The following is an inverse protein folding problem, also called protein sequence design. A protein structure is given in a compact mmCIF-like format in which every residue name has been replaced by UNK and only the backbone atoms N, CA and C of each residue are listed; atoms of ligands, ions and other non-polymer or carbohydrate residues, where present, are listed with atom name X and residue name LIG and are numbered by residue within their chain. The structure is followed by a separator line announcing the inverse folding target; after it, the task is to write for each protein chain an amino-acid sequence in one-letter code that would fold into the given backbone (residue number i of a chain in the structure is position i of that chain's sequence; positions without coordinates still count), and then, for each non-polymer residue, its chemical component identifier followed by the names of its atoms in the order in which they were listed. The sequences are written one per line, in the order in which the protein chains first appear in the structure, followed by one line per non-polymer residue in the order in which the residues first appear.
data_IF_161845393915
#
_entry.id   IF_161845393915
#
_cell.length_a   1.000
_cell.length_b   1.000
_cell.length_c   1.000
_cell.angle_alpha   90.00
_cell.angle_beta   90.00
_cell.angle_gamma   90.00
#
_symmetry.space_group_name_H-M   'P 1'
#
loop_
_entity.id
_entity.type
_entity.pdbx_description
1 polymer ?
#
# COMPACT_ATOMS: atom_id res chain seq x y z
N UNK A 1 -22.09 44.51 -60.67
CA UNK A 1 -20.68 45.95 -60.78
C UNK A 1 -20.29 46.94 -59.45
N UNK A 2 -19.52 47.09 -59.03
CA UNK A 2 -19.00 47.73 -57.98
C UNK A 2 -19.17 47.88 -56.69
N UNK A 3 -18.62 47.66 -55.74
CA UNK A 3 -17.24 48.02 -55.35
C UNK A 3 -16.30 48.06 -53.93
N UNK A 4 -14.81 48.17 -54.40
CA UNK A 4 -14.07 48.47 -53.58
C UNK A 4 -14.78 48.47 -51.94
N UNK A 5 -13.15 48.56 -51.12
CA UNK A 5 -11.99 48.60 -51.20
C UNK A 5 -11.00 47.79 -49.53
N UNK A 6 -10.25 47.46 -49.74
CA UNK A 6 -8.70 46.86 -48.55
C UNK A 6 -9.37 47.79 -47.20
N UNK A 7 -9.47 46.93 -46.08
CA UNK A 7 -8.25 47.18 -45.38
C UNK A 7 -7.60 46.32 -44.46
N UNK A 8 -6.06 46.52 -44.18
CA UNK A 8 -5.01 46.25 -42.91
C UNK A 8 -5.04 44.71 -42.44
N UNK A 9 -4.12 44.24 -42.59
CA UNK A 9 -2.94 43.14 -41.61
C UNK A 9 -2.81 43.91 -40.26
N UNK A 10 -3.20 43.34 -38.92
CA UNK A 10 -2.76 44.11 -37.79
C UNK A 10 -1.73 42.79 -37.28
N UNK A 11 -0.47 43.02 -36.92
CA UNK A 11 0.54 42.46 -36.12
C UNK A 11 0.28 42.10 -34.83
N UNK A 12 0.87 41.00 -34.66
CA UNK A 12 0.58 40.88 -32.67
C UNK A 12 1.29 41.43 -32.52
N UNK A 13 0.77 42.37 -31.12
CA UNK A 13 1.69 43.10 -30.20
C UNK A 13 2.01 42.58 -28.81
N UNK A 14 3.19 42.67 -28.56
CA UNK A 14 4.09 41.74 -27.40
C UNK A 14 3.18 41.82 -26.33
N UNK A 15 3.19 40.41 -26.28
CA UNK A 15 3.00 39.58 -24.76
C UNK A 15 4.11 39.56 -24.05
N UNK A 16 4.49 39.89 -22.65
CA UNK A 16 5.53 40.10 -21.66
C UNK A 16 5.95 38.83 -21.51
N UNK A 17 7.18 37.98 -21.55
CA UNK A 17 7.87 36.48 -21.32
C UNK A 17 6.92 36.46 -19.55
N UNK A 18 6.43 35.27 -19.40
CA UNK A 18 6.02 34.79 -18.15
C UNK A 18 7.64 34.41 -18.03
N UNK A 19 7.83 34.76 -16.75
CA UNK A 19 8.92 34.49 -15.76
C UNK A 19 8.56 32.77 -15.72
N UNK A 20 8.99 31.98 -16.12
CA UNK A 20 9.45 30.59 -15.64
C UNK A 20 10.08 30.29 -14.27
N UNK A 21 9.26 30.43 -13.39
CA UNK A 21 10.23 30.32 -12.28
C UNK A 21 10.27 28.26 -12.02
N UNK A 22 11.53 28.01 -12.18
CA UNK A 22 12.26 27.06 -12.28
C UNK A 22 11.57 26.39 -10.98
N UNK A 23 10.39 25.49 -10.72
CA UNK A 23 10.12 24.86 -10.05
C UNK A 23 11.12 23.55 -9.84
N UNK A 24 11.68 23.39 -8.98
CA UNK A 24 12.60 21.99 -8.92
C UNK A 24 12.22 20.59 -8.57
N UNK A 25 12.30 19.83 -9.32
CA UNK A 25 11.21 18.64 -9.24
C UNK A 25 11.63 18.16 -8.48
N UNK A 26 10.49 17.74 -7.28
CA UNK A 26 10.53 16.82 -6.27
C UNK A 26 10.31 15.48 -7.14
N UNK A 27 11.00 14.44 -6.43
CA UNK A 27 11.72 13.18 -7.28
C UNK A 27 10.45 12.58 -7.13
N UNK A 28 8.93 12.33 -7.02
CA UNK A 28 7.92 11.89 -7.56
C UNK A 28 7.49 12.08 -9.01
N UNK A 29 8.29 12.73 -9.18
CA UNK A 29 7.23 12.75 -10.43
C UNK A 29 8.49 12.33 -12.10
N UNK A 30 9.62 11.82 -11.74
CA UNK A 30 10.59 11.41 -12.73
C UNK A 30 9.84 9.85 -13.13
N UNK A 31 9.02 9.05 -12.99
CA UNK A 31 8.21 7.45 -14.07
C UNK A 31 6.93 8.15 -13.97
N UNK A 32 6.57 9.18 -14.45
CA UNK A 32 4.98 10.19 -15.11
C UNK A 32 6.09 10.30 -16.29
N UNK A 33 6.51 9.90 -17.14
CA UNK A 33 6.88 10.51 -18.43
C UNK A 33 6.21 9.46 -19.45
N UNK A 34 5.63 10.79 -20.37
CA UNK A 34 5.22 10.07 -21.47
C UNK A 34 4.07 8.76 -21.77
N UNK A 35 2.30 9.41 -22.46
CA UNK A 35 1.30 8.15 -22.10
C UNK A 35 1.94 6.78 -23.05
N UNK A 36 2.23 5.79 -22.15
CA UNK A 36 2.90 5.07 -22.72
C UNK A 36 1.93 3.61 -21.69
N UNK A 37 1.12 3.46 -22.63
CA UNK A 37 0.27 2.57 -21.20
C UNK A 37 1.10 1.30 -21.57
N UNK A 38 1.89 1.35 -20.13
CA UNK A 38 2.75 -0.50 -20.17
C UNK A 38 1.83 -1.03 -19.10
N UNK A 39 1.71 -2.32 -19.19
CA UNK A 39 1.30 -3.50 -18.52
C UNK A 39 2.11 -3.60 -17.03
N UNK A 40 1.08 -3.15 -15.89
CA UNK A 40 2.07 -3.67 -14.55
C UNK A 40 1.49 -5.15 -13.97
N UNK A 41 2.54 -6.06 -13.73
CA UNK A 41 2.33 -7.13 -13.45
C UNK A 41 2.20 -7.13 -11.78
N UNK A 42 1.64 -7.81 -11.12
CA UNK A 42 2.19 -8.03 -9.45
C UNK A 42 1.74 -9.26 -9.23
N UNK A 43 3.03 -10.02 -8.60
CA UNK A 43 2.33 -11.74 -8.01
C UNK A 43 3.17 -11.60 -6.99
N UNK A 44 1.95 -12.59 -6.20
CA UNK A 44 2.83 -12.54 -4.46
C UNK A 44 3.09 -13.92 -4.13
N UNK A 45 4.27 -14.22 -3.76
CA UNK A 45 4.20 -15.22 -3.20
C UNK A 45 4.53 -15.64 -1.81
N UNK A 46 4.35 -17.03 -1.32
CA UNK A 46 5.21 -17.12 0.17
C UNK A 46 6.38 -17.77 0.07
N UNK A 47 7.06 -17.39 1.38
CA UNK A 47 8.45 -18.38 0.96
C UNK A 47 8.67 -18.66 2.45
N UNK A 48 9.19 -19.51 3.00
CA UNK A 48 9.44 -19.83 4.35
C UNK A 48 10.97 -18.78 4.70
N UNK A 49 10.86 -18.30 5.89
CA UNK A 49 11.55 -17.48 6.46
C UNK A 49 13.14 -17.96 6.91
N UNK A 50 13.16 -18.90 6.70
CA UNK A 50 14.52 -20.07 6.89
C UNK A 50 15.25 -19.65 5.15
N UNK A 51 14.62 -19.04 4.02
CA UNK A 51 15.16 -19.25 3.15
C UNK A 51 15.24 -17.50 2.57
N UNK A 52 14.75 -16.64 3.47
CA UNK A 52 14.75 -14.77 3.01
C UNK A 52 16.33 -14.50 3.36
N UNK A 53 17.05 -15.42 3.76
CA UNK A 53 18.37 -14.68 3.99
C UNK A 53 19.53 -15.10 2.92
N UNK A 54 19.00 -16.39 2.10
CA UNK A 54 19.35 -16.54 0.77
C UNK A 54 18.75 -15.62 -0.29
N UNK A 55 17.05 -15.74 -0.16
CA UNK A 55 16.72 -14.62 -1.30
C UNK A 55 17.38 -13.34 -1.32
N UNK A 56 17.24 -12.55 0.11
CA UNK A 56 18.25 -11.32 0.13
C UNK A 56 19.00 -11.53 -0.73
N UNK A 57 20.46 -12.10 -0.67
CA UNK A 57 21.41 -12.29 -1.00
C UNK A 57 21.23 -12.50 -2.49
N UNK A 58 20.41 -12.56 -2.85
CA UNK A 58 20.58 -13.22 -4.53
C UNK A 58 19.22 -11.71 -5.12
N UNK A 59 18.66 -10.91 -4.63
CA UNK A 59 18.02 -9.88 -4.37
C UNK A 59 19.06 -8.89 -4.63
N UNK A 60 19.96 -8.37 -3.72
CA UNK A 60 20.93 -7.55 -3.70
C UNK A 60 22.06 -7.90 -4.59
N UNK A 61 22.10 -8.54 -5.39
CA UNK A 61 23.31 -9.40 -6.62
C UNK A 61 22.76 -8.54 -7.44
N UNK A 62 21.42 -8.07 -8.03
CA UNK A 62 20.79 -7.64 -8.93
C UNK A 62 19.77 -6.18 -8.94
N UNK A 63 19.36 -6.19 -7.24
CA UNK A 63 18.70 -4.88 -7.47
C UNK A 63 18.78 -4.30 -6.27
N UNK A 64 18.70 -2.79 -6.01
CA UNK A 64 19.35 -2.35 -4.91
C UNK A 64 18.41 -1.80 -3.97
N UNK A 65 19.11 -1.69 -3.27
CA UNK A 65 17.89 -1.44 -1.80
C UNK A 65 17.00 -0.36 -1.95
N UNK A 66 15.67 -0.38 -1.32
CA UNK A 66 14.84 0.78 -1.86
C UNK A 66 15.43 2.10 -0.51
N UNK A 67 15.72 3.45 -0.68
CA UNK A 67 16.39 4.03 -0.34
C UNK A 67 15.49 4.63 0.96
N UNK A 68 14.23 4.41 1.03
CA UNK A 68 13.35 4.40 2.27
C UNK A 68 13.13 2.90 3.29
N UNK A 69 13.83 2.25 2.82
CA UNK A 69 13.90 0.48 3.34
C UNK A 69 15.37 0.86 3.73
N UNK A 70 15.52 0.73 5.41
CA UNK A 70 16.73 0.74 6.33
C UNK A 70 17.10 -0.81 5.95
N UNK A 71 18.33 -0.91 6.53
CA UNK A 71 19.14 -2.48 6.50
C UNK A 71 17.82 -3.03 8.00
N UNK A 72 17.30 -4.57 7.47
CA UNK A 72 16.72 -5.00 8.22
C UNK A 72 14.95 -4.94 7.86
N UNK A 73 14.73 -3.62 6.93
CA UNK A 73 13.58 -3.58 6.81
C UNK A 73 12.89 -2.21 7.44
N UNK A 74 11.38 -1.82 7.29
CA UNK A 74 10.82 -1.29 8.13
C UNK A 74 9.36 -1.45 8.79
N UNK A 75 9.18 -1.11 10.01
CA UNK A 75 7.61 -1.25 10.20
C UNK A 75 6.55 -0.44 9.63
N UNK A 76 5.35 -1.45 9.39
CA UNK A 76 4.79 -0.74 8.16
C UNK A 76 3.25 -1.52 9.07
N UNK A 77 2.30 -0.49 9.77
CA UNK A 77 1.49 -0.89 10.31
C UNK A 77 -0.20 0.25 9.24
N UNK A 78 -0.80 -0.69 8.95
CA UNK A 78 -2.20 -0.06 8.46
C UNK A 78 -3.61 -0.76 9.01
N UNK A 79 -4.26 0.39 9.24
CA UNK A 79 -5.54 0.18 9.46
C UNK A 79 -6.60 0.67 8.39
N UNK A 80 -7.59 -0.72 8.76
CA UNK A 80 -8.59 -1.27 7.49
C UNK A 80 -9.75 -0.60 7.58
N UNK A 81 -10.59 0.16 7.03
CA UNK A 81 -12.00 0.58 6.96
C UNK A 81 -12.54 -0.27 6.15
N UNK A 82 -14.24 -0.55 6.79
CA UNK A 82 -15.07 -1.06 6.14
C UNK A 82 -16.38 -1.13 6.73
N UNK A 83 -17.45 -0.98 6.08
CA UNK A 83 -18.71 -1.52 6.63
C UNK A 83 -18.67 -2.45 7.53
N UNK A 84 -20.04 -2.48 8.62
CA UNK A 84 -20.12 -3.72 9.18
C UNK A 84 -20.67 -4.87 8.67
N UNK A 85 -21.00 -4.90 8.06
CA UNK A 85 -21.61 -6.30 6.95
C UNK A 85 -19.94 -6.62 5.78
N UNK A 86 -19.33 -6.07 6.06
CA UNK A 86 -17.96 -6.15 5.40
C UNK A 86 -17.93 -6.36 4.03
N UNK A 87 -18.41 -5.38 3.26
CA UNK A 87 -18.86 -4.79 1.73
C UNK A 87 -17.66 -5.03 1.54
N UNK A 88 -16.16 -4.72 1.56
CA UNK A 88 -15.09 -4.81 1.24
C UNK A 88 -14.73 -5.93 1.15
N UNK A 89 -14.64 -6.38 1.89
CA UNK A 89 -14.25 -8.03 2.43
C UNK A 89 -14.69 -8.71 0.97
N UNK A 90 -16.32 -8.90 1.22
CA UNK A 90 -16.90 -9.65 0.19
C UNK A 90 -16.70 -8.91 -1.14
N UNK A 91 -16.91 -7.74 -1.74
CA UNK A 91 -15.95 -7.26 -2.98
C UNK A 91 -14.64 -7.92 -3.46
N UNK A 92 -13.88 -8.06 -2.49
CA UNK A 92 -12.80 -9.00 -3.10
C UNK A 92 -12.42 -10.74 -2.96
N UNK A 93 -13.50 -11.20 -2.13
CA UNK A 93 -13.73 -12.68 -1.99
C UNK A 93 -14.57 -12.93 -3.35
N UNK A 94 -15.61 -12.01 -3.83
CA UNK A 94 -16.38 -12.48 -5.12
C UNK A 94 -15.65 -12.08 -5.99
N UNK A 95 -14.70 -11.46 -6.00
CA UNK A 95 -14.24 -10.60 -7.42
C UNK A 95 -14.76 -9.51 -8.32
N UNK A 96 -15.17 -8.96 -7.67
CA UNK A 96 -15.76 -7.82 -8.08
C UNK A 96 -15.40 -6.75 -8.94
N UNK A 97 -15.56 -6.55 -10.30
CA UNK A 97 -14.90 -5.81 -11.32
C UNK A 97 -14.76 -4.23 -10.36
N UNK A 98 -15.92 -4.20 -10.38
CA UNK A 98 -15.57 -2.41 -8.81
C UNK A 98 -15.66 -2.82 -7.88
N UNK A 99 -14.35 -2.52 -6.95
CA UNK A 99 -13.99 -2.75 -5.63
C UNK A 99 -13.26 -1.79 -4.81
N UNK A 100 -12.91 -1.26 -3.73
CA UNK A 100 -12.21 -0.25 -2.86
C UNK A 100 -11.63 -0.82 -1.57
N UNK A 101 -10.76 0.07 -1.47
CA UNK A 101 -10.23 -0.71 0.40
C UNK A 101 -9.57 0.81 0.69
N UNK A 102 -10.11 1.48 2.00
CA UNK A 102 -9.85 2.46 2.69
C UNK A 102 -9.11 2.22 3.93
N UNK A 103 -7.67 2.78 3.67
CA UNK A 103 -7.02 2.39 5.10
C UNK A 103 -5.66 3.97 5.59
N UNK A 104 -5.79 3.89 6.80
CA UNK A 104 -5.05 4.82 7.47
C UNK A 104 -3.84 3.78 7.67
N UNK A 105 -2.69 4.68 6.97
CA UNK A 105 -1.30 3.80 7.06
C UNK A 105 -0.11 4.49 7.84
N UNK A 106 0.42 3.89 9.04
CA UNK A 106 1.88 4.13 9.34
C UNK A 106 3.00 3.56 9.24
N UNK A 107 4.19 4.46 9.02
CA UNK A 107 5.10 4.02 8.77
C UNK A 107 6.26 4.45 9.81
N UNK A 108 6.97 3.31 10.47
CA UNK A 108 7.48 3.63 11.38
C UNK A 108 7.06 2.65 12.78
N UNK A 109 7.53 2.91 14.09
CA UNK A 109 7.17 1.79 14.96
C UNK A 109 5.74 2.51 15.49
N UNK A 110 4.87 1.16 15.98
CA UNK A 110 3.59 2.23 15.95
C UNK A 110 3.64 2.22 17.85
N UNK A 111 4.55 1.78 18.19
CA UNK A 111 4.75 2.36 19.54
C UNK A 111 5.08 3.85 20.33
N UNK A 112 5.79 4.40 19.06
CA UNK A 112 6.08 5.70 18.67
C UNK A 112 5.03 6.40 18.14
N UNK A 113 3.81 6.29 17.72
CA UNK A 113 2.87 7.07 17.05
C UNK A 113 1.98 8.15 17.90
N UNK A 114 2.70 9.60 17.74
CA UNK A 114 1.57 10.33 18.40
C UNK A 114 0.34 11.17 18.06
N UNK A 115 -0.38 11.89 18.19
CA UNK A 115 -1.22 12.31 17.58
C UNK A 115 -0.50 13.54 16.22
N UNK A 116 1.01 13.91 16.25
CA UNK A 116 1.25 14.71 15.37
C UNK A 116 2.03 13.42 14.37
N UNK A 117 2.18 12.42 14.83
CA UNK A 117 2.87 11.26 13.96
C UNK A 117 2.40 11.25 12.49
N UNK A 118 3.00 11.82 11.25
CA UNK A 118 2.31 11.34 10.08
C UNK A 118 1.66 10.19 9.48
N UNK A 119 0.92 10.49 9.44
CA UNK A 119 0.20 9.07 8.67
C UNK A 119 -0.39 9.35 6.71
N UNK A 120 -0.41 8.28 5.89
CA UNK A 120 -1.03 8.23 4.60
C UNK A 120 -2.15 7.46 5.03
N UNK A 121 -3.43 8.29 4.37
CA UNK A 121 -4.66 8.20 4.40
C UNK A 121 -4.56 7.77 2.57
N UNK A 122 -4.63 6.53 2.33
CA UNK A 122 -4.93 5.88 1.17
C UNK A 122 -6.72 5.04 0.66
N UNK A 123 -6.81 5.58 -0.56
CA UNK A 123 -8.19 4.82 -0.89
C UNK A 123 -7.22 3.89 -2.31
N UNK A 124 -6.82 3.10 -2.20
CA UNK A 124 -7.10 1.75 -3.26
C UNK A 124 -8.13 1.44 -3.97
N UNK A 125 -8.14 1.34 -4.92
CA UNK A 125 -9.72 1.77 -6.10
C UNK A 125 -9.52 0.16 -7.14
N UNK A 126 -10.47 -0.79 -7.49
CA UNK A 126 -10.17 -1.40 -9.11
C UNK A 126 -11.04 -1.09 -9.76
N UNK A 127 -11.56 -0.57 -11.19
CA UNK A 127 -12.82 -0.51 -12.00
C UNK A 127 -12.05 -1.91 -13.17
N UNK A 128 -12.78 -2.86 -12.76
CA UNK A 128 -12.19 -4.07 -13.95
C UNK A 128 -10.87 -4.58 -13.81
N UNK A 129 -10.05 -3.58 -15.13
CA UNK A 129 -8.40 -4.46 -15.00
C UNK A 129 -7.64 -3.00 -14.29
N UNK A 130 -8.23 -1.68 -14.05
CA UNK A 130 -7.58 -0.60 -13.91
C UNK A 130 -7.57 -0.31 -12.12
N UNK A 131 -6.20 -0.60 -11.70
CA UNK A 131 -6.34 -0.20 -10.21
C UNK A 131 -5.57 0.94 -9.89
N UNK A 132 -6.53 1.59 -9.50
CA UNK A 132 -5.87 3.37 -8.85
C UNK A 132 -5.98 3.61 -7.45
N UNK A 133 -4.52 4.11 -7.02
CA UNK A 133 -4.35 4.47 -5.36
C UNK A 133 -3.82 6.15 -5.39
N UNK A 134 -4.87 6.53 -4.74
CA UNK A 134 -4.91 7.77 -4.08
C UNK A 134 -4.44 7.70 -2.61
N UNK A 135 -3.85 9.09 -2.13
CA UNK A 135 -3.68 9.42 -0.64
C UNK A 135 -3.60 10.24 -0.77
N UNK A 136 -3.14 10.97 0.65
CA UNK A 136 -2.64 12.28 1.34
C UNK A 136 -1.75 12.04 2.57
N UNK A 137 -1.14 12.80 3.39
CA UNK A 137 -0.78 12.51 4.06
C UNK A 137 -1.09 13.48 5.44
N UNK A 138 -1.33 12.98 6.47
CA UNK A 138 -1.65 13.77 7.39
C UNK A 138 -1.30 13.59 8.97
N UNK A 139 -1.27 14.24 10.01
CA UNK A 139 -1.45 14.00 11.46
C UNK A 139 -1.97 12.61 11.99
N UNK A 140 -1.78 11.81 12.76
CA UNK A 140 -3.03 11.14 13.00
C UNK A 140 -3.98 10.95 13.70
N UNK A 141 -3.82 12.49 14.44
CA UNK A 141 -4.80 12.62 15.70
C UNK A 141 -5.58 13.59 14.49
N UNK A 142 -5.36 14.39 13.57
CA UNK A 142 -6.36 14.74 12.94
C UNK A 142 -7.07 13.67 12.08
N UNK A 143 -6.22 12.82 11.39
CA UNK A 143 -6.98 11.79 10.64
C UNK A 143 -7.73 11.12 11.68
N UNK A 144 -7.28 10.62 12.86
CA UNK A 144 -8.81 10.33 13.56
C UNK A 144 -9.93 10.90 14.01
N UNK A 145 -10.02 11.88 14.13
CA UNK A 145 -10.86 13.27 14.20
C UNK A 145 -11.91 13.19 12.92
N UNK A 146 -11.04 12.08 11.87
CA UNK A 146 -11.70 12.86 10.82
C UNK A 146 -12.40 11.83 10.33
N UNK A 147 -11.63 10.43 10.43
CA UNK A 147 -12.04 8.69 9.58
C UNK A 147 -13.42 9.15 11.00
N UNK A 148 -12.74 8.52 12.17
CA UNK A 148 -13.72 7.72 13.13
C UNK A 148 -14.48 8.81 13.59
N UNK A 149 -14.44 9.85 14.07
CA UNK A 149 -14.63 11.01 14.80
C UNK A 149 -15.63 12.16 13.54
N UNK A 150 -15.74 11.71 12.86
CA UNK A 150 -16.76 12.31 11.52
C UNK A 150 -16.52 13.64 11.22
N UNK A 151 -15.35 14.42 12.05
CA UNK A 151 -15.23 15.83 11.75
C UNK A 151 -14.13 16.53 10.50
N UNK A 152 -15.30 17.20 10.00
CA UNK A 152 -14.54 18.00 9.12
C UNK A 152 -13.10 18.30 9.07
N UNK A 153 -12.38 18.14 7.98
CA UNK A 153 -10.79 18.34 8.18
C UNK A 153 -10.37 19.93 6.84
N UNK A 154 -9.60 20.39 7.52
CA UNK A 154 -9.22 21.21 6.77
C UNK A 154 -8.17 20.79 5.70
N UNK A 155 -8.22 21.36 4.68
CA UNK A 155 -7.13 20.37 3.60
C UNK A 155 -6.99 21.47 2.33
N UNK A 156 -5.78 21.16 1.64
CA UNK A 156 -5.49 22.67 0.67
C UNK A 156 -6.56 22.42 -0.53
N UNK A 157 -6.30 23.38 -1.52
CA UNK A 157 -7.04 22.88 -2.57
C UNK A 157 -7.03 21.95 -3.14
N UNK A 158 -5.60 21.45 -3.73
CA UNK A 158 -5.28 20.05 -4.42
C UNK A 158 -5.54 18.83 -3.87
N UNK A 159 -6.01 19.23 -2.22
CA UNK A 159 -6.64 17.68 -1.78
C UNK A 159 -7.93 17.69 -1.64
N UNK A 160 -8.44 18.51 -1.78
CA UNK A 160 -9.82 19.05 -1.40
C UNK A 160 -11.04 17.61 -2.41
N UNK A 161 -10.49 16.95 -3.34
CA UNK A 161 -11.08 16.13 -4.46
C UNK A 161 -10.74 14.62 -3.48
N UNK A 162 -9.91 14.76 -3.03
CA UNK A 162 -9.45 13.45 -2.16
C UNK A 162 -9.72 13.46 -1.15
N UNK A 163 -9.99 14.32 -0.26
CA UNK A 163 -10.60 14.63 1.10
C UNK A 163 -12.73 14.38 0.93
N UNK A 164 -12.93 14.76 -0.11
CA UNK A 164 -14.24 15.17 -0.36
C UNK A 164 -14.90 14.07 -0.87
N UNK A 165 -13.83 12.45 -1.73
CA UNK A 165 -13.94 11.55 -2.20
C UNK A 165 -13.82 10.53 -0.55
N UNK A 166 -13.13 10.54 0.40
CA UNK A 166 -13.15 9.78 1.37
C UNK A 166 -14.14 10.49 2.29
N UNK A 167 -14.74 11.68 2.82
CA UNK A 167 -15.61 11.95 3.76
C UNK A 167 -16.94 11.53 3.18
N UNK A 168 -17.15 11.69 1.71
CA UNK A 168 -18.32 11.01 1.40
C UNK A 168 -18.27 9.53 0.99
N UNK A 169 -17.15 8.70 0.68
CA UNK A 169 -17.33 7.17 1.29
C UNK A 169 -17.31 6.73 2.51
N UNK A 170 -16.65 7.24 3.19
CA UNK A 170 -17.00 7.58 5.09
C UNK A 170 -18.37 7.27 5.12
N UNK A 171 -19.07 8.44 4.61
CA UNK A 171 -20.29 8.87 5.53
C UNK A 171 -21.42 7.92 4.83
N UNK A 172 -21.46 8.09 3.56
CA UNK A 172 -22.17 6.99 2.93
C UNK A 172 -22.41 5.59 2.95
N UNK A 173 -21.38 4.89 3.22
CA UNK A 173 -21.35 3.58 3.75
C UNK A 173 -21.45 3.31 5.47
N UNK A 174 -21.18 4.08 5.98
CA UNK A 174 -20.79 3.94 7.71
C UNK A 174 -19.45 3.18 7.74
N UNK A 175 -17.93 3.86 6.78
CA UNK A 175 -17.09 3.26 7.40
C UNK A 175 -16.60 2.84 8.93
N UNK A 176 -16.33 2.06 9.17
CA UNK A 176 -15.37 1.69 10.46
C UNK A 176 -14.30 1.27 10.82
N UNK A 177 -13.30 1.58 11.14
CA UNK A 177 -12.44 0.51 11.63
C UNK A 177 -12.26 -1.03 12.27
N UNK A 178 -11.82 -1.82 11.19
CA UNK A 178 -12.20 -3.14 11.04
C UNK A 178 -10.77 -3.94 11.59
N UNK A 179 -9.87 -3.93 11.17
CA UNK A 179 -8.56 -4.65 11.49
C UNK A 179 -6.94 -3.54 11.61
N UNK A 180 -6.12 -3.64 12.34
CA UNK A 180 -4.69 -3.38 11.77
C UNK A 180 -4.63 -4.46 10.87
N UNK A 181 -3.19 -3.85 10.08
CA UNK A 181 -2.42 -5.37 9.87
C UNK A 181 -0.90 -4.57 9.73
N UNK A 182 0.13 -5.19 10.72
CA UNK A 182 1.19 -4.86 10.99
C UNK A 182 2.20 -6.09 10.30
N UNK A 183 3.38 -5.29 9.62
CA UNK A 183 4.57 -6.35 9.28
C UNK A 183 5.69 -5.57 9.44
N UNK A 184 7.22 -6.10 9.35
CA UNK A 184 7.94 -5.50 8.78
C UNK A 184 8.36 -5.71 7.50
N UNK A 185 8.62 -4.72 6.54
CA UNK A 185 8.98 -4.81 5.39
C UNK A 185 10.00 -4.69 4.66
N UNK A 186 11.12 -5.64 4.23
CA UNK A 186 12.23 -5.17 2.92
C UNK A 186 11.62 -4.47 1.96
N UNK A 187 12.29 -3.43 1.36
CA UNK A 187 11.53 -3.29 -0.21
C UNK A 187 13.27 -2.90 -1.46
N UNK A 188 13.11 -4.15 -2.04
CA UNK A 188 14.09 -3.67 -3.76
C UNK A 188 13.55 -2.91 -4.62
N UNK A 189 14.74 -2.02 -5.60
CA UNK A 189 14.23 -1.65 -6.90
C UNK A 189 15.33 -2.21 -7.87
N UNK A 190 14.67 -2.34 -9.03
CA UNK A 190 15.46 -2.91 -10.07
C UNK A 190 16.31 -1.62 -10.98
N UNK A 191 17.65 -2.33 -11.54
CA UNK A 191 18.78 -0.95 -11.48
C UNK A 191 18.56 -1.39 -13.17
N UNK A 192 19.32 -0.27 -13.89
CA UNK A 192 19.68 -0.57 -15.33
C UNK A 192 18.63 -0.65 -15.85
N UNK A 193 18.61 -2.25 -16.32
CA UNK A 193 17.63 -3.14 -17.68
C UNK A 193 16.20 -3.12 -16.83
N UNK A 194 16.19 -3.11 -15.56
CA UNK A 194 14.99 -3.51 -14.72
C UNK A 194 14.34 -2.55 -14.35
N UNK A 195 14.27 -1.03 -14.42
CA UNK A 195 13.64 0.20 -13.49
C UNK A 195 12.41 -0.02 -13.47
N UNK A 196 11.64 -0.90 -14.19
CA UNK A 196 10.53 -1.28 -13.76
C UNK A 196 9.90 -2.36 -12.71
N UNK A 197 10.87 -2.79 -12.30
CA UNK A 197 10.86 -3.91 -11.02
C UNK A 197 10.63 -4.02 -10.03
N UNK A 198 10.36 -3.98 -8.77
CA UNK A 198 10.10 -3.56 -7.60
C UNK A 198 9.42 -4.98 -6.63
N UNK A 199 10.75 -5.21 -5.63
CA UNK A 199 10.14 -6.64 -5.18
C UNK A 199 10.21 -6.09 -3.29
N UNK A 200 8.80 -6.70 -2.95
CA UNK A 200 8.92 -6.51 -1.28
C UNK A 200 8.70 -7.72 -0.39
N UNK A 201 9.23 -8.00 0.40
CA UNK A 201 8.98 -9.04 1.42
C UNK A 201 8.73 -8.62 2.54
N UNK A 202 7.65 -9.12 2.72
CA UNK A 202 6.78 -8.76 4.38
C UNK A 202 6.88 -9.83 5.32
N UNK A 203 8.06 -9.51 6.32
CA UNK A 203 7.57 -10.28 7.45
C UNK A 203 6.55 -10.46 8.06
N UNK A 204 6.48 -11.35 9.31
CA UNK A 204 6.09 -11.62 10.41
C UNK A 204 4.42 -10.90 10.49
N UNK A 205 3.50 -11.06 9.80
CA UNK A 205 2.60 -10.06 9.54
C UNK A 205 1.36 -10.55 10.02
N UNK A 206 1.08 -9.47 11.19
CA UNK A 206 0.00 -9.44 12.35
C UNK A 206 -0.76 -8.18 12.80
N UNK A 207 -1.56 -8.60 12.95
CA UNK A 207 -2.93 -7.60 14.04
C UNK A 207 -3.72 -7.52 14.74
N UNK A 208 -4.66 -6.93 14.70
CA UNK A 208 -5.81 -7.02 15.12
C UNK A 208 -6.94 -6.03 15.42
N UNK A 209 -7.93 -7.00 16.48
CA UNK A 209 -9.36 -6.88 15.67
C UNK A 209 -10.25 -5.57 16.39
N UNK A 210 -9.49 -5.10 17.08
CA UNK A 210 -9.86 -4.85 18.46
C UNK A 210 -8.83 -3.12 18.92
N UNK A 211 -8.98 -2.12 19.72
CA UNK A 211 -7.81 -1.32 20.57
C UNK A 211 -7.38 -0.73 19.52
N UNK A 212 -7.71 -0.32 18.05
CA UNK A 212 -6.93 0.02 16.82
C UNK A 212 -6.30 0.89 16.49
N UNK A 213 -6.13 2.22 17.78
CA UNK A 213 -5.05 3.27 17.93
C UNK A 213 -3.86 2.64 17.96
N UNK A 214 -3.04 3.08 17.28
CA UNK A 214 -1.69 2.47 16.87
C UNK A 214 -0.69 2.34 18.00
N UNK A 215 -0.75 2.91 18.60
CA UNK A 215 0.37 3.18 20.05
C UNK A 215 -0.59 2.42 21.17
N UNK A 216 -1.63 1.77 20.99
CA UNK A 216 -2.57 1.36 22.39
C UNK A 216 -2.38 0.19 23.23
N UNK A 217 -0.51 -0.38 22.70
CA UNK A 217 0.05 -1.04 23.39
C UNK A 217 -0.77 -2.79 23.24
N UNK A 218 -2.20 -2.61 23.10
CA UNK A 218 -2.68 -4.17 22.57
C UNK A 218 -2.21 -5.13 22.26
N UNK A 219 -2.21 -6.12 22.05
CA UNK A 219 -1.39 -7.57 21.76
C UNK A 219 -2.09 -7.96 20.32
N UNK A 220 -1.12 -7.91 19.53
CA UNK A 220 -1.30 -8.40 18.28
C UNK A 220 -1.52 -9.88 18.19
N UNK A 221 -2.19 -10.64 17.13
CA UNK A 221 -1.80 -11.67 16.72
C UNK A 221 -1.33 -11.98 15.10
N UNK A 222 -0.48 -13.41 15.24
CA UNK A 222 -0.17 -13.25 13.67
C UNK A 222 -1.20 -13.71 12.66
N UNK A 223 -1.30 -13.16 11.81
CA UNK A 223 -2.38 -13.34 10.80
C UNK A 223 -1.47 -14.32 9.52
N UNK A 224 -0.69 -13.73 9.41
CA UNK A 224 -0.15 -15.26 8.35
C UNK A 224 1.13 -15.90 9.33
N UNK A 225 0.98 -17.48 9.24
CA UNK A 225 2.24 -17.88 9.92
C UNK A 225 3.53 -17.58 9.81
N UNK A 226 3.93 -16.99 11.35
CA UNK A 226 5.48 -16.26 11.59
C UNK A 226 6.66 -17.06 10.73
N UNK A 227 6.24 -18.30 9.85
CA UNK A 227 7.65 -19.54 9.40
C UNK A 227 7.23 -18.67 7.94
N UNK A 228 6.65 -17.79 7.28
CA UNK A 228 6.09 -17.68 6.02
C UNK A 228 6.38 -15.85 5.90
N UNK A 229 6.93 -15.25 4.86
CA UNK A 229 7.42 -14.09 4.92
C UNK A 229 5.96 -14.02 2.97
N UNK A 230 5.52 -12.99 2.95
CA UNK A 230 5.05 -12.25 1.74
C UNK A 230 5.91 -11.85 0.85
N UNK A 231 6.51 -12.44 -0.70
CA UNK A 231 6.89 -11.44 -1.41
C UNK A 231 5.98 -10.96 -2.30
N UNK A 232 6.19 -9.96 -3.03
CA UNK A 232 5.54 -9.76 -3.58
C UNK A 232 6.34 -8.85 -4.82
N UNK A 233 6.49 -9.26 -6.07
CA UNK A 233 7.12 -8.58 -7.55
C UNK A 233 6.28 -7.81 -8.32
N UNK A 234 6.77 -6.86 -8.62
CA UNK A 234 5.90 -6.15 -9.20
C UNK A 234 6.93 -5.69 -10.07
N UNK A 235 6.31 -5.40 -11.84
CA UNK A 235 7.47 -5.46 -12.75
C UNK A 235 6.18 -4.97 -13.89
N UNK A 236 7.33 -3.79 -14.77
CA UNK A 236 6.26 -3.25 -15.50
C UNK A 236 6.85 -3.57 -17.26
N UNK A 237 5.91 -3.98 -17.93
CA UNK A 237 5.84 -4.83 -19.30
C UNK A 237 5.71 -6.35 -19.24
N UNK A 238 7.09 -6.34 -18.50
CA UNK A 238 7.60 -8.08 -17.82
C UNK A 238 7.74 -8.50 -17.05
N UNK A 239 7.52 -9.28 -16.56
CA UNK A 239 9.06 -9.95 -15.18
C UNK A 239 10.39 -10.46 -15.69
N UNK A 240 11.39 -10.34 -15.37
CA UNK A 240 12.69 -10.76 -16.01
C UNK A 240 12.51 -11.57 -15.66
N UNK A 241 13.28 -12.77 -16.30
CA UNK A 241 13.45 -14.18 -16.44
C UNK A 241 13.78 -14.90 -15.25
N UNK A 242 15.04 -13.68 -15.02
CA UNK A 242 15.85 -14.24 -13.96
C UNK A 242 15.23 -14.35 -12.46
N UNK A 243 13.85 -12.91 -12.40
CA UNK A 243 13.44 -13.19 -10.97
C UNK A 243 12.38 -14.49 -10.99
N UNK A 244 11.90 -14.73 -12.17
CA UNK A 244 11.33 -16.07 -12.46
C UNK A 244 11.96 -17.04 -11.99
N UNK A 245 12.90 -17.00 -12.89
CA UNK A 245 13.94 -18.31 -12.40
C UNK A 245 14.10 -18.22 -10.84
N UNK A 246 14.38 -17.19 -10.24
CA UNK A 246 15.08 -17.05 -8.71
C UNK A 246 13.24 -17.55 -8.15
N UNK A 247 12.12 -17.31 -8.31
CA UNK A 247 11.16 -17.44 -7.02
C UNK A 247 10.63 -19.36 -7.54
N UNK A 248 11.60 -19.74 -8.60
CA UNK A 248 11.23 -21.84 -8.73
C UNK A 248 12.21 -22.20 -7.91
N UNK A 249 13.38 -21.82 -8.26
CA UNK A 249 14.11 -22.25 -7.38
C UNK A 249 14.66 -21.91 -5.84
N UNK A 250 13.66 -20.73 -5.31
CA UNK A 250 13.28 -20.95 -4.44
C UNK A 250 12.11 -21.43 -3.94
N UNK A 251 11.46 -22.38 -4.56
CA UNK A 251 10.34 -23.33 -3.98
C UNK A 251 9.10 -22.33 -3.75
N UNK A 252 8.95 -21.09 -4.39
CA UNK A 252 8.29 -20.14 -3.59
C UNK A 252 6.75 -20.47 -4.13
N UNK A 253 5.69 -19.88 -3.23
CA UNK A 253 4.03 -20.29 -3.97
C UNK A 253 3.12 -19.32 -4.23
N UNK A 254 3.28 -19.49 -5.62
CA UNK A 254 2.13 -18.07 -5.77
C UNK A 254 0.64 -18.31 -4.67
N UNK A 255 0.08 -17.01 -5.09
CA UNK A 255 -0.81 -16.46 -4.23
C UNK A 255 -1.59 -15.75 -4.55
N UNK A 256 -2.84 -15.47 -3.74
CA UNK A 256 -3.88 -14.42 -4.60
C UNK A 256 -4.15 -13.78 -2.80
N UNK A 257 -3.18 -13.30 -1.95
CA UNK A 257 -3.40 -13.26 -0.42
C UNK A 257 -3.72 -11.62 -0.48
N UNK A 258 -4.83 -11.51 0.16
CA UNK A 258 -5.20 -9.81 0.51
C UNK A 258 -4.44 -9.82 2.22
N UNK A 259 -3.47 -8.45 2.44
CA UNK A 259 -3.79 -8.77 3.90
C UNK A 259 -5.05 -8.32 4.72
N UNK A 260 -5.90 -7.28 4.29
CA UNK A 260 -6.97 -6.91 4.85
C UNK A 260 -7.91 -8.54 5.33
N UNK A 261 -8.23 -9.31 3.97
CA UNK A 261 -9.30 -10.42 4.05
C UNK A 261 -8.50 -11.27 5.13
N UNK A 262 -6.77 -11.80 4.71
CA UNK A 262 -6.35 -12.77 5.92
C UNK A 262 -6.45 -12.08 7.11
N UNK A 263 -6.83 -10.60 7.65
CA UNK A 263 -6.68 -10.30 8.78
C UNK A 263 -8.03 -10.81 9.22
N UNK A 264 -9.49 -10.24 8.55
CA UNK A 264 -10.56 -10.45 8.62
C UNK A 264 -11.15 -12.20 8.81
N UNK A 265 -10.42 -12.89 8.37
CA UNK A 265 -10.35 -14.45 8.34
C UNK A 265 -9.53 -14.95 9.44
N UNK A 266 -8.36 -14.95 9.85
CA UNK A 266 -8.25 -14.73 10.69
C UNK A 266 -8.89 -14.21 12.56
N UNK A 267 -9.10 -13.34 12.78
CA UNK A 267 -9.84 -12.99 13.42
C UNK A 267 -11.05 -13.45 13.48
N UNK A 268 -11.70 -14.18 12.85
CA UNK A 268 -13.51 -14.72 12.74
C UNK A 268 -14.05 -13.56 12.35
N UNK A 269 -13.85 -12.90 11.51
CA UNK A 269 -15.33 -11.76 11.72
C UNK A 269 -15.99 -11.97 10.14
N UNK A 270 -15.15 -12.95 9.52
CA UNK A 270 -16.05 -13.53 7.98
C UNK A 270 -16.52 -14.75 9.15
N UNK A 271 -17.82 -15.10 8.26
CA UNK A 271 -18.11 -16.18 8.43
C UNK A 271 -17.29 -17.47 7.58
N UNK A 272 -16.76 -18.59 8.32
CA UNK A 272 -16.50 -19.99 7.46
C UNK A 272 -16.85 -20.65 6.24
N UNK A 273 -16.94 -19.44 5.34
CA UNK A 273 -17.28 -21.10 4.27
C UNK A 273 -16.28 -22.19 4.69
N UNK A 274 -17.69 -23.19 4.28
CA UNK A 274 -17.24 -24.65 4.55
C UNK A 274 -16.79 -25.00 3.20
N UNK A 275 -16.32 -24.26 2.21
CA UNK A 275 -16.01 -24.88 0.76
C UNK A 275 -14.85 -23.67 0.67
N UNK A 276 -14.52 -22.64 1.33
CA UNK A 276 -13.44 -21.93 1.08
C UNK A 276 -12.33 -21.87 0.18
N UNK A 277 -11.61 -21.89 -0.48
CA UNK A 277 -9.76 -21.69 -0.68
C UNK A 277 -9.38 -22.30 0.59
N UNK A 278 -8.13 -23.55 0.53
CA UNK A 278 -7.47 -23.35 1.70
C UNK A 278 -7.39 -22.35 1.95
N UNK A 279 -7.40 -21.70 3.23
CA UNK A 279 -6.85 -20.71 4.14
C UNK A 279 -5.99 -21.50 4.50
N UNK A 280 -4.74 -19.85 5.25
CA UNK A 280 -3.67 -20.28 5.99
C UNK A 280 -4.26 -20.19 7.12
N UNK A 281 -4.81 -21.67 7.86
CA UNK A 281 -5.63 -21.72 8.96
C UNK A 281 -4.35 -21.72 10.22
N UNK A 282 -3.75 -20.76 10.66
CA UNK A 282 -3.33 -21.43 11.97
C UNK A 282 -3.91 -22.61 12.68
N UNK A 283 -2.98 -23.76 12.97
CA UNK A 283 -3.21 -24.79 13.12
C UNK A 283 -4.31 -24.52 14.98
N UNK A 284 -5.62 -25.28 15.19
CA UNK A 284 -5.81 -25.43 16.60
C UNK A 284 -5.26 -25.44 17.83
N UNK A 285 -4.74 -24.68 18.44
CA UNK A 285 -3.74 -24.52 19.52
C UNK A 285 -2.81 -23.38 19.62
N UNK A 286 -2.25 -23.25 18.36
CA UNK A 286 -1.42 -22.21 18.46
C UNK A 286 -1.50 -21.07 19.18
N UNK A 287 -0.53 -20.59 19.94
CA UNK A 287 -0.37 -19.26 20.20
C UNK A 287 0.20 -18.32 19.29
N UNK A 288 -1.26 -17.75 18.75
CA UNK A 288 -0.73 -16.85 17.98
C UNK A 288 -0.23 -15.54 18.10
N UNK A 289 -0.04 -15.42 19.41
CA UNK A 289 0.30 -13.89 20.25
C UNK A 289 1.39 -13.84 19.79
N UNK A 290 1.53 -12.33 19.33
CA UNK A 290 3.01 -11.62 18.99
C UNK A 290 3.84 -11.21 20.08
N UNK A 291 5.10 -11.51 19.98
CA UNK A 291 5.71 -11.09 21.27
C UNK A 291 5.61 -9.56 21.46
N UNK A 292 5.98 -8.88 23.07
CA UNK A 292 6.39 -7.79 22.66
C UNK A 292 7.44 -6.90 21.90
N UNK A 293 7.68 -5.98 21.18
CA UNK A 293 9.24 -5.38 20.40
C UNK A 293 9.77 -6.00 19.21
N UNK A 294 8.54 -7.10 18.84
CA UNK A 294 8.65 -7.72 17.28
C UNK A 294 9.27 -7.02 16.61
N UNK A 295 8.93 -5.76 16.12
CA UNK A 295 9.35 -4.86 15.12
C UNK A 295 9.89 -3.94 15.69
N UNK A 296 11.39 -4.21 16.73
CA UNK A 296 12.18 -3.28 17.42
C UNK A 296 13.33 -3.88 16.33
N UNK A 297 13.83 -3.09 15.61
CA UNK A 297 15.54 -3.19 15.00
C UNK A 297 16.47 -3.15 15.95
N UNK A 298 16.67 -4.25 16.22
CA UNK A 298 18.04 -4.73 17.56
C UNK A 298 19.24 -3.73 16.30
N UNK A 299 19.52 -2.73 16.87
CA UNK A 299 20.74 -1.69 15.91
C UNK A 299 21.92 -2.19 16.83
N UNK A 300 21.79 -3.90 16.63
CA UNK A 300 23.63 -4.01 16.70
C UNK A 300 24.78 -3.61 15.45
N UNK A 301 25.24 -2.63 15.83
CA UNK A 301 26.25 -2.24 15.12
C UNK A 301 27.44 -3.13 15.83
N UNK A 302 28.25 -3.83 14.83
CA UNK A 302 29.19 -4.38 15.18
C UNK A 302 30.59 -3.60 15.96
#
# INVERSE_FOLDING_TARGET
MGVFDRFRTSTPQDMPPTDAVPTAPTGYRQTAGSLHAFNRYEIKYFVDELKVPELRRELAARMDTDPYSPHGGYPVTSLYYDTPDLRFYWEKIEGLRFRRKLRMRLYGNPSECTDDTPVHIEVKQRVNRVTQKRRIAMPYGTAQRWLDGRQEVGCDPPQRPFVHEVTTLIGNLDLRPIVTTGYLREAFVGREADLGLRVTIDHKVHGRDRDFGFASGAQNRFVVPPKLAIVELKANERVPYWATDLTARMDMSVVRVSKYCQSVEAFGLAPRSRFGAPGLVLPQGFDGRVPTGLLETTTTVP
#
